data_IF_000036718036
#
_entry.id   IF_000036718036
#
_cell.length_a   1.000
_cell.length_b   1.000
_cell.length_c   1.000
_cell.angle_alpha   90.00
_cell.angle_beta   90.00
_cell.angle_gamma   90.00
#
_symmetry.space_group_name_H-M   'P 1'
#
loop_
_entity.id
_entity.type
_entity.pdbx_description
1 polymer ?
#
# COMPACT_ATOMS: atom_id res chain seq x y z
N UNK A 1 -16.31 -34.56 -14.29
CA UNK A 1 -15.36 -33.63 -13.64
C UNK A 1 -15.70 -32.94 -12.86
N UNK A 2 -15.02 -33.18 -11.28
CA UNK A 2 -15.45 -32.00 -10.38
C UNK A 2 -14.77 -30.29 -10.08
N UNK A 3 -15.83 -30.09 -10.55
CA UNK A 3 -15.82 -27.81 -10.45
C UNK A 3 -15.22 -27.88 -9.08
N UNK A 4 -14.29 -27.20 -8.97
CA UNK A 4 -13.80 -26.94 -7.99
C UNK A 4 -14.33 -25.28 -7.38
N UNK A 5 -14.97 -25.73 -6.10
CA UNK A 5 -15.75 -24.66 -5.62
C UNK A 5 -14.46 -23.45 -5.50
N UNK A 6 -13.79 -23.47 -5.20
CA UNK A 6 -12.41 -22.45 -5.02
C UNK A 6 -12.35 -21.78 -6.68
N UNK A 7 -12.74 -20.48 -6.49
CA UNK A 7 -12.56 -19.97 -7.75
C UNK A 7 -11.16 -19.52 -7.80
N UNK A 8 -10.18 -19.49 -8.83
CA UNK A 8 -9.19 -18.71 -9.56
C UNK A 8 -8.78 -17.72 -8.29
N UNK A 9 -7.87 -18.06 -7.83
CA UNK A 9 -6.87 -17.13 -6.62
C UNK A 9 -6.84 -15.64 -7.56
N UNK A 10 -7.07 -14.75 -7.05
CA UNK A 10 -6.89 -13.33 -7.24
C UNK A 10 -5.65 -13.31 -8.24
N UNK A 11 -4.85 -12.36 -9.47
CA UNK A 11 -3.25 -12.40 -9.38
C UNK A 11 -3.13 -11.40 -8.08
N UNK A 12 -1.90 -11.91 -7.35
CA UNK A 12 -1.07 -11.04 -6.46
C UNK A 12 0.19 -10.98 -6.57
N UNK A 13 0.28 -10.75 -8.02
CA UNK A 13 1.69 -10.57 -8.61
C UNK A 13 2.25 -9.05 -8.75
N UNK A 14 3.15 -8.88 -7.63
CA UNK A 14 3.54 -7.48 -7.04
C UNK A 14 3.78 -6.69 -8.61
N UNK A 15 3.16 -5.29 -8.96
CA UNK A 15 3.53 -4.46 -9.56
C UNK A 15 4.53 -3.62 -9.24
N UNK A 16 6.00 -3.54 -9.85
CA UNK A 16 7.06 -2.58 -9.83
C UNK A 16 6.32 -1.19 -10.04
N UNK A 17 6.58 0.08 -9.61
CA UNK A 17 6.30 1.42 -9.55
C UNK A 17 7.54 2.53 -9.41
N UNK A 18 7.94 3.24 -10.23
CA UNK A 18 9.14 3.80 -9.97
C UNK A 18 8.38 4.89 -9.55
N UNK A 19 8.51 5.73 -8.51
CA UNK A 19 8.33 7.30 -8.21
C UNK A 19 8.93 8.21 -7.93
N UNK A 20 8.91 9.38 -8.66
CA UNK A 20 9.91 10.87 -8.06
C UNK A 20 8.91 11.53 -6.70
N UNK A 21 9.56 11.59 -5.69
CA UNK A 21 8.67 12.05 -4.86
C UNK A 21 10.05 13.40 -4.47
N UNK A 22 9.42 14.54 -4.35
CA UNK A 22 9.38 16.18 -3.60
C UNK A 22 10.23 15.27 -2.72
N UNK A 23 11.64 16.86 -2.39
CA UNK A 23 12.67 16.37 -1.22
C UNK A 23 12.13 16.63 0.12
N UNK A 24 10.76 17.52 0.46
CA UNK A 24 9.87 17.69 1.36
C UNK A 24 9.26 16.66 2.29
N UNK A 25 8.52 15.76 0.74
CA UNK A 25 7.91 14.79 0.74
C UNK A 25 8.82 13.25 1.32
N UNK A 26 9.81 13.08 0.79
CA UNK A 26 11.03 12.62 0.96
C UNK A 26 11.18 12.61 2.12
N UNK A 27 11.49 13.56 3.34
CA UNK A 27 12.13 13.84 4.59
C UNK A 27 10.91 13.38 5.39
N UNK A 28 9.88 13.74 5.05
CA UNK A 28 8.51 13.41 5.81
C UNK A 28 8.55 11.56 5.94
N UNK A 29 8.59 11.08 4.87
CA UNK A 29 8.14 9.78 4.93
C UNK A 29 9.60 9.03 5.83
N UNK A 30 11.05 9.67 5.97
CA UNK A 30 12.02 9.27 6.60
C UNK A 30 11.18 9.43 8.33
N UNK A 31 11.14 10.81 8.58
CA UNK A 31 10.83 10.75 9.71
C UNK A 31 9.47 10.01 10.54
N UNK A 32 8.41 9.47 9.16
CA UNK A 32 7.63 9.06 9.86
C UNK A 32 8.34 7.63 9.91
N UNK A 33 9.31 7.14 8.88
CA UNK A 33 9.77 5.55 9.18
C UNK A 33 10.39 5.51 10.18
N UNK A 34 11.27 6.50 11.05
CA UNK A 34 12.10 6.66 12.16
C UNK A 34 10.74 6.81 13.17
N UNK A 35 9.72 7.37 13.69
CA UNK A 35 8.57 7.34 14.48
C UNK A 35 7.70 5.71 14.56
N UNK A 36 7.11 5.06 13.57
CA UNK A 36 7.26 3.90 13.48
C UNK A 36 8.13 2.41 13.95
N UNK A 37 9.69 2.56 13.95
CA UNK A 37 10.29 1.97 14.16
C UNK A 37 10.53 2.36 15.79
N UNK A 38 10.27 3.47 16.31
CA UNK A 38 9.97 3.58 17.89
C UNK A 38 8.81 3.17 18.40
N UNK A 39 7.55 2.76 17.82
CA UNK A 39 6.21 2.46 18.35
C UNK A 39 6.27 1.09 18.04
N UNK A 40 7.18 0.38 17.03
CA UNK A 40 6.76 -0.80 16.86
C UNK A 40 8.46 -1.87 17.42
N UNK A 41 9.58 -1.24 17.51
CA UNK A 41 10.72 -2.11 17.89
C UNK A 41 10.90 -2.22 16.76
N UNK A 42 10.84 -1.68 15.13
CA UNK A 42 11.50 -2.30 13.95
C UNK A 42 11.44 -1.17 13.26
N UNK A 43 12.73 -1.34 12.69
CA UNK A 43 13.50 -0.68 11.16
C UNK A 43 12.72 -1.26 10.32
N UNK A 44 12.00 -0.29 9.37
CA UNK A 44 11.08 -1.04 8.35
C UNK A 44 12.11 -0.07 7.17
N UNK A 45 12.27 -0.24 6.00
CA UNK A 45 12.25 0.69 4.84
C UNK A 45 11.35 1.46 4.47
N UNK A 46 11.35 3.20 4.21
CA UNK A 46 10.23 3.46 3.51
C UNK A 46 10.03 3.21 2.28
N UNK A 47 9.97 1.98 1.23
CA UNK A 47 9.79 1.09 0.47
C UNK A 47 8.90 0.39 0.94
N UNK A 48 8.99 0.04 1.92
CA UNK A 48 8.04 -0.99 2.54
C UNK A 48 7.12 -0.47 3.24
N UNK A 49 7.28 0.76 3.66
CA UNK A 49 5.88 1.24 4.13
C UNK A 49 5.26 2.17 3.68
N UNK A 50 5.66 2.57 2.21
CA UNK A 50 4.92 3.43 1.32
C UNK A 50 3.71 2.42 0.48
N UNK A 51 3.87 0.88 0.09
CA UNK A 51 2.52 -0.01 -0.39
C UNK A 51 1.65 0.32 0.69
N UNK A 52 1.98 0.58 2.13
CA UNK A 52 1.10 0.00 2.99
C UNK A 52 0.06 1.17 3.11
N UNK A 53 0.99 2.48 3.61
CA UNK A 53 0.33 3.61 3.53
C UNK A 53 -0.57 4.18 2.49
N UNK A 54 -0.06 3.56 1.29
CA UNK A 54 -1.02 3.92 -0.05
C UNK A 54 -1.79 3.13 -0.19
N UNK A 55 -1.87 1.90 0.16
CA UNK A 55 -3.62 0.76 0.75
C UNK A 55 -4.42 1.71 1.44
N UNK A 56 -3.91 2.02 2.85
CA UNK A 56 -4.56 2.60 4.14
C UNK A 56 -5.10 3.42 3.81
N UNK A 57 -4.43 4.49 2.85
CA UNK A 57 -5.03 6.15 1.88
C UNK A 57 -6.15 5.99 1.04
N UNK A 58 -6.54 4.70 0.23
CA UNK A 58 -7.10 4.49 -0.62
C UNK A 58 -8.39 3.60 0.00
N UNK A 59 -7.86 3.21 0.91
CA UNK A 59 -9.45 2.62 1.89
C UNK A 59 -10.15 3.53 2.60
N UNK A 60 -8.89 4.55 3.34
CA UNK A 60 -10.03 5.45 4.08
C UNK A 60 -10.51 6.56 3.25
N UNK A 61 -10.40 6.61 2.14
CA UNK A 61 -10.66 7.67 0.91
C UNK A 61 -12.13 7.58 0.72
N UNK A 62 -13.49 7.56 1.51
CA UNK A 62 -14.54 7.51 1.36
C UNK A 62 -15.25 7.84 -0.19
N UNK A 63 -14.64 9.25 -0.16
CA UNK A 63 -15.23 9.71 -1.74
C UNK A 63 -14.91 8.92 -2.88
N UNK A 64 -13.27 8.90 -3.15
CA UNK A 64 -13.00 8.14 -4.02
C UNK A 64 -13.79 6.23 -4.03
N UNK A 65 -13.85 5.42 -3.14
CA UNK A 65 -14.48 4.53 -2.76
C UNK A 65 -16.14 4.48 -3.25
N UNK A 66 -16.46 5.27 -3.03
CA UNK A 66 -18.26 5.55 -3.67
C UNK A 66 -18.05 5.64 -4.99
N UNK A 67 -16.97 6.67 -5.64
CA UNK A 67 -17.19 6.76 -7.38
C UNK A 67 -16.22 5.76 -7.97
N UNK A 68 -15.59 4.60 -7.37
CA UNK A 68 -14.65 3.78 -7.78
C UNK A 68 -15.54 1.91 -8.42
N UNK A 69 -15.36 2.30 -9.07
CA UNK A 69 -16.05 1.10 -10.43
C UNK A 69 -15.77 -0.21 -9.68
N UNK A 70 -16.63 -1.40 -10.28
CA UNK A 70 -16.07 -2.63 -9.44
C UNK A 70 -14.42 -2.62 -10.04
N UNK A 71 -14.03 -3.21 -9.51
CA UNK A 71 -12.05 -3.67 -9.63
C UNK A 71 -12.63 -4.69 -11.30
N UNK A 72 -12.02 -4.57 -12.45
CA UNK A 72 -11.62 -5.81 -13.04
C UNK A 72 -11.71 -6.98 -13.38
#
# INVERSE_FOLDING_TARGET
>A
MAELKLARLPDRTPVKLGINVMPDLHQDLVDYAAHYALAYGAEVQITELIPAMLASFIESDRGFLRSRGPRP
#
